data_IF_899844606753
#
_entry.id   IF_899844606753
#
_cell.length_a   1.000
_cell.length_b   1.000
_cell.length_c   1.000
_cell.angle_alpha   90.00
_cell.angle_beta   90.00
_cell.angle_gamma   90.00
#
_symmetry.space_group_name_H-M   'P 1'
#
loop_
_entity.id
_entity.type
_entity.pdbx_description
1 polymer ?
#
# COMPACT_ATOMS: atom_id res chain seq x y z
N UNK A 1 -27.56 -30.30 16.76
CA UNK A 1 -27.45 -31.63 17.32
C UNK A 1 -28.10 -32.95 16.66
N UNK A 2 -26.85 -33.28 15.92
CA UNK A 2 -26.94 -34.43 14.82
C UNK A 2 -25.36 -35.15 15.17
N UNK A 3 -25.59 -36.29 15.99
CA UNK A 3 -24.34 -37.18 16.43
C UNK A 3 -23.88 -38.11 14.85
N UNK A 4 -22.78 -37.97 14.64
CA UNK A 4 -21.89 -39.21 13.68
C UNK A 4 -21.53 -40.37 15.00
N UNK A 5 -21.66 -41.30 14.72
CA UNK A 5 -20.64 -42.26 15.42
C UNK A 5 -19.71 -43.15 14.13
N UNK A 6 -18.59 -43.02 13.92
CA UNK A 6 -17.13 -43.42 13.71
C UNK A 6 -17.31 -44.94 14.33
N UNK A 7 -17.67 -45.81 13.76
CA UNK A 7 -17.52 -47.47 14.10
C UNK A 7 -15.24 -47.45 13.95
N UNK A 8 -14.51 -48.02 14.30
CA UNK A 8 -13.55 -48.52 14.74
C UNK A 8 -13.35 -49.85 13.45
N UNK A 9 -12.82 -49.77 12.43
CA UNK A 9 -12.34 -50.83 11.41
C UNK A 9 -11.02 -51.53 12.32
N UNK A 10 -10.63 -52.41 13.05
CA UNK A 10 -9.86 -53.37 13.14
C UNK A 10 -8.89 -53.47 11.77
N UNK A 11 -8.08 -53.88 11.95
CA UNK A 11 -6.93 -53.82 11.23
C UNK A 11 -5.61 -55.25 11.61
N UNK A 12 -6.61 -56.35 11.23
CA UNK A 12 -5.41 -57.43 11.27
C UNK A 12 -4.12 -57.82 10.64
N UNK A 13 -2.94 -57.55 11.26
CA UNK A 13 -1.67 -57.94 10.76
C UNK A 13 -1.68 -59.05 10.81
N UNK A 14 -1.40 -60.16 9.67
CA UNK A 14 -0.50 -61.43 9.49
C UNK A 14 1.03 -61.33 9.80
N UNK A 15 1.21 -61.98 10.84
CA UNK A 15 2.93 -62.22 11.14
C UNK A 15 3.11 -63.32 9.77
N UNK A 16 4.50 -63.28 9.56
CA UNK A 16 5.21 -64.14 8.84
C UNK A 16 6.37 -64.78 9.77
N UNK A 17 5.80 -66.03 9.89
CA UNK A 17 7.13 -66.71 10.75
C UNK A 17 8.20 -67.13 9.80
N UNK A 18 9.46 -66.96 10.30
CA UNK A 18 10.66 -67.58 9.93
C UNK A 18 12.09 -66.87 10.15
N UNK A 19 12.68 -66.67 11.38
CA UNK A 19 13.41 -66.44 11.58
C UNK A 19 14.45 -67.72 12.52
N UNK A 20 15.34 -68.10 12.50
CA UNK A 20 16.15 -68.80 12.99
C UNK A 20 16.77 -68.36 14.25
N UNK A 21 16.69 -69.56 15.29
CA UNK A 21 17.04 -68.64 16.79
C UNK A 21 18.27 -69.04 17.17
N UNK A 22 19.47 -69.26 16.28
CA UNK A 22 20.63 -69.41 16.25
C UNK A 22 21.99 -68.86 15.93
N UNK A 23 22.12 -67.86 16.35
CA UNK A 23 23.38 -67.12 16.34
C UNK A 23 23.21 -65.62 16.66
N UNK A 24 22.95 -65.34 17.61
CA UNK A 24 23.36 -64.03 18.03
C UNK A 24 23.90 -64.17 19.96
N UNK A 25 25.20 -64.29 19.62
CA UNK A 25 25.52 -64.18 21.25
C UNK A 25 25.52 -62.46 21.79
N UNK A 26 24.10 -62.76 22.40
CA UNK A 26 24.55 -61.75 23.47
C UNK A 26 25.37 -61.80 24.73
N UNK A 27 26.30 -60.84 24.62
CA UNK A 27 27.21 -60.80 25.59
C UNK A 27 26.91 -60.59 27.09
N UNK A 28 26.62 -61.26 28.02
CA UNK A 28 26.46 -61.23 29.12
C UNK A 28 26.45 -59.83 29.74
N UNK A 29 25.40 -59.27 29.72
CA UNK A 29 25.38 -57.69 30.74
C UNK A 29 26.58 -57.54 31.39
N UNK A 30 27.76 -56.88 31.45
CA UNK A 30 28.55 -56.38 32.70
C UNK A 30 27.91 -55.25 33.17
N UNK A 31 27.84 -55.54 34.73
CA UNK A 31 27.20 -54.32 35.52
C UNK A 31 28.69 -53.31 35.34
N UNK A 32 29.49 -53.61 35.30
CA UNK A 32 30.58 -52.63 35.19
C UNK A 32 31.09 -51.44 34.10
N UNK A 33 30.26 -51.80 32.88
CA UNK A 33 30.37 -50.90 32.12
C UNK A 33 28.97 -49.80 31.79
N UNK A 34 28.07 -50.08 32.81
CA UNK A 34 26.75 -48.50 32.84
C UNK A 34 27.90 -47.90 33.50
N UNK A 35 28.63 -47.00 32.42
CA UNK A 35 29.11 -45.61 32.58
C UNK A 35 28.11 -44.77 33.46
N UNK A 36 27.86 -44.51 34.88
CA UNK A 36 26.82 -44.13 35.90
C UNK A 36 26.68 -42.28 35.07
N UNK A 37 25.62 -42.02 34.73
CA UNK A 37 26.09 -40.39 34.32
C UNK A 37 25.92 -39.78 35.61
N UNK A 38 27.40 -39.51 35.83
CA UNK A 38 27.61 -38.68 36.63
C UNK A 38 26.96 -36.94 36.77
N UNK A 39 25.75 -36.97 37.46
CA UNK A 39 25.44 -35.42 37.55
C UNK A 39 26.60 -34.99 37.60
N UNK A 40 26.80 -33.65 36.62
CA UNK A 40 27.92 -32.76 36.68
C UNK A 40 27.73 -32.15 38.29
N UNK A 41 28.75 -32.30 38.52
CA UNK A 41 29.09 -31.36 40.16
C UNK A 41 29.04 -29.80 39.99
N UNK A 42 27.53 -28.96 39.72
CA UNK A 42 27.96 -28.14 39.45
C UNK A 42 27.95 -27.70 40.93
N UNK A 43 28.94 -26.93 41.32
CA UNK A 43 29.58 -26.39 42.49
C UNK A 43 27.73 -25.23 42.85
N UNK A 44 27.79 -24.85 43.69
CA UNK A 44 26.57 -23.37 43.96
C UNK A 44 27.02 -22.34 43.18
N UNK A 45 28.13 -22.28 43.88
CA UNK A 45 28.71 -21.33 42.69
C UNK A 45 28.32 -21.01 41.30
N UNK A 46 28.95 -22.07 40.62
CA UNK A 46 28.65 -22.41 38.88
C UNK A 46 26.77 -21.98 38.71
N UNK A 47 25.95 -22.87 39.94
CA UNK A 47 24.02 -22.29 40.06
C UNK A 47 24.07 -20.58 39.69
N UNK A 48 24.48 -20.18 40.79
CA UNK A 48 24.82 -18.77 41.17
C UNK A 48 24.87 -18.25 39.98
N UNK A 49 26.28 -18.41 39.67
CA UNK A 49 26.65 -17.54 38.01
C UNK A 49 25.65 -17.79 36.98
N UNK A 50 25.11 -19.31 37.02
CA UNK A 50 24.40 -19.20 35.60
C UNK A 50 23.25 -18.55 35.92
N UNK A 51 22.90 -18.63 37.44
CA UNK A 51 21.23 -17.70 37.80
C UNK A 51 21.51 -16.08 37.33
N UNK A 52 22.49 -15.12 37.86
CA UNK A 52 22.91 -14.37 38.20
C UNK A 52 22.64 -13.57 36.27
N UNK A 53 23.88 -14.72 35.59
CA UNK A 53 23.33 -14.20 33.94
C UNK A 53 22.25 -14.46 33.83
N UNK A 54 21.20 -15.34 33.59
CA UNK A 54 19.85 -15.46 33.22
C UNK A 54 19.57 -14.36 33.68
N UNK A 55 19.07 -13.53 35.19
CA UNK A 55 18.81 -12.87 35.64
C UNK A 55 19.23 -11.59 34.86
N UNK A 56 20.15 -11.33 34.43
CA UNK A 56 20.81 -10.29 34.22
C UNK A 56 20.91 -9.83 32.30
N UNK A 57 20.09 -10.67 31.58
CA UNK A 57 19.75 -10.96 30.45
C UNK A 57 18.42 -10.79 30.29
N UNK A 58 17.34 -11.40 31.42
CA UNK A 58 16.15 -10.83 31.52
C UNK A 58 16.33 -9.70 31.72
N UNK A 59 16.59 -8.80 32.72
CA UNK A 59 16.54 -7.28 32.94
C UNK A 59 17.23 -6.59 31.63
N UNK A 60 18.15 -6.92 31.12
CA UNK A 60 18.81 -6.19 29.18
C UNK A 60 17.05 -6.28 28.83
N UNK A 61 16.60 -7.23 28.37
CA UNK A 61 15.43 -7.89 27.40
C UNK A 61 14.38 -6.93 27.93
N UNK A 62 14.60 -7.04 29.78
CA UNK A 62 13.27 -5.95 30.05
C UNK A 62 13.40 -4.66 29.53
N UNK A 63 14.60 -4.30 29.80
CA UNK A 63 14.93 -2.69 29.75
C UNK A 63 14.80 -1.81 27.98
N UNK A 64 15.32 -3.16 27.58
CA UNK A 64 15.01 -2.98 26.08
C UNK A 64 13.78 -2.80 25.10
N UNK A 65 12.38 -3.89 26.17
CA UNK A 65 11.30 -3.59 25.78
C UNK A 65 11.01 -2.15 26.29
N UNK A 66 11.07 -1.92 27.49
CA UNK A 66 10.52 -0.60 28.27
C UNK A 66 11.05 1.05 26.95
N UNK A 67 12.51 0.36 27.30
CA UNK A 67 12.78 2.04 26.00
C UNK A 67 11.98 1.91 24.38
N UNK A 68 11.32 0.96 23.89
CA UNK A 68 10.74 0.46 22.61
C UNK A 68 9.47 1.07 23.27
N UNK A 69 8.83 0.71 24.07
CA UNK A 69 7.64 1.24 24.37
C UNK A 69 7.24 2.77 24.97
N UNK A 70 8.36 3.26 25.65
CA UNK A 70 8.19 4.90 25.74
C UNK A 70 8.82 5.57 25.00
N UNK A 71 9.69 4.76 23.73
CA UNK A 71 9.65 5.86 22.47
C UNK A 71 8.84 5.73 21.93
N UNK A 72 8.00 5.23 22.00
CA UNK A 72 6.40 5.23 20.96
C UNK A 72 5.21 6.17 21.60
N UNK A 73 5.35 6.17 22.79
CA UNK A 73 4.39 6.95 23.80
C UNK A 73 4.30 8.35 23.91
N UNK A 74 5.58 8.55 23.40
CA UNK A 74 6.35 9.78 23.21
C UNK A 74 6.54 10.42 21.55
N UNK A 75 6.00 10.22 20.87
CA UNK A 75 5.93 10.30 19.26
C UNK A 75 4.80 10.47 18.23
N UNK A 76 4.67 12.10 18.88
CA UNK A 76 3.97 12.76 17.85
C UNK A 76 4.14 13.10 16.42
N UNK A 77 3.47 12.99 15.55
CA UNK A 77 3.24 13.45 14.36
C UNK A 77 2.15 14.74 14.05
N UNK A 78 3.07 15.52 13.36
CA UNK A 78 2.33 16.68 12.60
C UNK A 78 1.84 16.69 11.39
N UNK A 79 0.66 16.93 11.15
CA UNK A 79 -0.24 16.83 9.56
C UNK A 79 -0.45 18.11 9.40
N UNK A 80 0.03 18.37 8.00
CA UNK A 80 -1.10 19.52 7.33
C UNK A 80 -1.92 18.60 6.06
N UNK A 81 -2.94 19.50 5.94
CA UNK A 81 -3.59 18.37 5.26
C UNK A 81 -5.10 20.12 4.47
N UNK A 82 -5.29 19.78 3.37
CA UNK A 82 -6.19 20.31 2.27
C UNK A 82 -7.61 20.23 3.57
N UNK A 83 -8.64 21.44 3.70
CA UNK A 83 -9.86 21.42 4.30
C UNK A 83 -10.58 20.43 3.68
N UNK A 84 -10.59 20.28 2.49
CA UNK A 84 -11.61 19.08 2.05
C UNK A 84 -11.52 17.71 2.24
N UNK A 85 -10.38 17.68 2.70
CA UNK A 85 -10.06 16.08 2.99
C UNK A 85 -9.52 16.18 4.83
N UNK A 86 -10.48 16.94 5.64
CA UNK A 86 -9.81 16.84 7.22
C UNK A 86 -10.56 16.27 8.11
N UNK A 87 -12.01 15.79 7.56
CA UNK A 87 -12.93 15.31 8.19
C UNK A 87 -12.39 13.76 7.99
N UNK A 88 -12.02 13.42 6.78
CA UNK A 88 -11.19 11.98 6.51
C UNK A 88 -10.60 11.56 7.58
N UNK A 89 -9.39 12.87 6.96
CA UNK A 89 -8.07 12.41 8.04
C UNK A 89 -7.83 12.13 9.28
N UNK A 90 -9.05 13.35 10.02
CA UNK A 90 -9.12 13.14 11.44
C UNK A 90 -9.68 11.60 12.05
N UNK A 91 -10.51 11.12 11.09
CA UNK A 91 -10.81 10.12 11.06
C UNK A 91 -9.90 8.81 11.39
N UNK A 92 -8.97 8.29 10.34
CA UNK A 92 -7.98 7.96 10.18
C UNK A 92 -7.19 8.56 10.95
N UNK A 93 -7.00 9.24 11.56
CA UNK A 93 -5.53 9.98 12.36
C UNK A 93 -6.01 9.11 14.08
N UNK A 94 -7.46 9.13 14.70
CA UNK A 94 -8.00 8.60 15.41
C UNK A 94 -7.43 7.37 15.28
N UNK A 95 -8.36 6.32 14.77
CA UNK A 95 -7.67 4.69 14.08
C UNK A 95 -6.26 4.26 14.23
N UNK A 96 -5.12 5.32 13.51
CA UNK A 96 -3.89 5.25 13.59
C UNK A 96 -3.56 5.15 15.36
N UNK A 97 -3.88 6.27 15.73
CA UNK A 97 -3.69 6.30 17.44
C UNK A 97 -4.17 5.51 17.86
N UNK A 98 -4.64 5.16 17.90
CA UNK A 98 -5.57 3.66 18.95
C UNK A 98 -4.43 2.51 18.35
N UNK A 99 -4.72 2.32 17.13
CA UNK A 99 -3.84 0.95 16.67
C UNK A 99 -2.17 1.55 16.97
N UNK A 100 -1.45 2.44 16.63
CA UNK A 100 -0.15 2.40 17.06
C UNK A 100 0.47 3.38 17.76
N UNK A 101 -0.57 3.67 19.03
CA UNK A 101 -0.13 4.23 20.14
C UNK A 101 0.95 5.78 19.71
N UNK A 102 0.75 6.28 18.49
CA UNK A 102 1.34 7.66 17.90
C UNK A 102 0.22 8.80 17.93
N UNK A 103 0.49 9.71 18.59
CA UNK A 103 -0.05 10.45 18.51
C UNK A 103 0.11 11.79 17.08
N UNK A 104 -1.26 11.73 16.78
CA UNK A 104 -1.44 12.55 15.43
C UNK A 104 -2.17 13.78 15.75
N UNK A 105 -1.24 15.12 15.44
CA UNK A 105 -1.57 16.37 14.97
C UNK A 105 -2.24 16.58 13.91
N UNK A 106 -3.52 17.07 13.68
CA UNK A 106 -4.09 16.90 12.18
C UNK A 106 -4.49 18.95 11.65
N UNK A 107 -3.63 19.48 10.95
CA UNK A 107 -3.68 21.11 11.06
C UNK A 107 -4.31 21.07 9.72
N UNK A 108 -5.17 22.99 9.02
CA UNK A 108 -5.58 23.26 7.63
C UNK A 108 -4.15 23.64 7.46
N UNK A 109 -3.41 23.25 6.12
CA UNK A 109 -2.84 23.79 5.40
C UNK A 109 -3.14 25.65 5.02
N UNK A 110 -4.17 25.70 5.02
CA UNK A 110 -4.72 27.01 5.18
C UNK A 110 -3.94 28.23 5.82
N UNK A 111 -4.83 27.82 7.12
CA UNK A 111 -4.08 28.57 8.30
C UNK A 111 -2.66 28.04 9.24
N UNK A 112 -1.90 27.24 8.25
CA UNK A 112 -0.78 27.04 8.69
C UNK A 112 0.21 27.93 8.25
N UNK A 113 -0.15 27.46 6.56
CA UNK A 113 0.71 28.49 5.84
C UNK A 113 0.29 30.45 5.79
N UNK A 114 -1.04 30.43 6.49
CA UNK A 114 -1.06 32.23 7.18
C UNK A 114 0.41 32.19 8.47
N UNK A 115 -0.21 31.54 8.91
CA UNK A 115 1.04 31.10 10.74
C UNK A 115 2.35 31.14 10.58
N UNK A 116 2.78 30.48 9.39
CA UNK A 116 4.21 30.21 8.73
C UNK A 116 4.78 31.63 8.92
N UNK A 117 4.27 32.69 8.88
CA UNK A 117 4.42 34.16 8.64
C UNK A 117 5.25 34.68 10.06
N UNK A 118 4.71 34.15 11.41
CA UNK A 118 4.99 34.68 12.54
C UNK A 118 5.62 33.54 13.65
N UNK A 119 6.01 32.69 13.25
CA UNK A 119 6.66 31.07 13.94
C UNK A 119 8.09 30.94 13.21
N UNK A 120 9.12 30.93 13.61
CA UNK A 120 10.34 30.05 13.38
C UNK A 120 9.92 28.79 13.07
N UNK A 121 10.57 28.20 11.94
CA UNK A 121 10.49 26.91 10.52
C UNK A 121 9.81 25.72 12.37
N UNK A 122 8.25 26.13 11.98
CA UNK A 122 7.69 24.85 12.36
C UNK A 122 7.06 24.19 11.37
N UNK A 123 8.06 23.45 11.27
CA UNK A 123 8.26 22.28 10.39
C UNK A 123 7.04 20.80 10.23
N UNK A 124 6.15 20.36 9.38
CA UNK A 124 5.12 19.46 9.55
C UNK A 124 5.90 18.28 9.16
N UNK A 125 5.54 17.25 9.97
CA UNK A 125 6.00 15.59 9.07
C UNK A 125 5.35 15.46 7.99
N UNK A 126 4.05 15.63 7.46
CA UNK A 126 3.50 15.31 6.09
C UNK A 126 2.44 16.00 6.03
N UNK A 127 2.09 16.20 4.51
CA UNK A 127 1.68 17.33 3.71
C UNK A 127 0.60 16.42 2.93
N UNK A 128 -0.30 16.42 3.17
CA UNK A 128 -1.31 16.09 2.29
C UNK A 128 -2.37 16.91 1.66
N UNK A 129 -2.05 17.22 0.36
CA UNK A 129 -2.00 18.29 -0.59
C UNK A 129 -1.87 17.95 -1.96
N UNK A 130 -3.07 18.10 -2.54
CA UNK A 130 -3.34 18.03 -4.57
C UNK A 130 -1.83 18.61 -4.62
N UNK A 131 -1.65 17.41 -5.79
CA UNK A 131 -0.55 17.51 -6.66
C UNK A 131 -0.35 16.56 -7.62
N UNK A 132 0.89 16.91 -8.59
CA UNK A 132 0.98 15.71 -9.49
C UNK A 132 2.43 14.68 -8.87
N UNK A 133 2.06 13.72 -8.96
CA UNK A 133 3.11 12.29 -8.71
C UNK A 133 4.61 13.20 -9.52
N UNK A 134 5.69 13.28 -8.59
CA UNK A 134 6.97 13.40 -9.40
C UNK A 134 7.34 12.21 -9.54
N UNK A 135 7.81 12.41 -11.14
CA UNK A 135 9.08 11.12 -11.47
C UNK A 135 10.10 11.67 -11.03
N UNK A 136 11.08 12.42 -10.19
CA UNK A 136 12.30 12.19 -9.76
C UNK A 136 12.52 12.30 -8.18
N UNK A 137 13.57 12.02 -7.69
CA UNK A 137 14.41 11.57 -6.40
C UNK A 137 13.14 11.94 -5.36
N UNK A 138 12.54 12.15 -5.15
CA UNK A 138 11.42 12.57 -4.15
C UNK A 138 9.75 11.58 -4.20
N UNK A 139 9.88 11.11 -5.71
CA UNK A 139 8.66 10.37 -5.97
C UNK A 139 8.88 9.07 -4.88
N UNK A 140 9.52 8.44 -4.33
CA UNK A 140 9.68 7.85 -3.28
C UNK A 140 8.98 8.14 -1.86
N UNK A 141 8.74 9.38 -1.69
CA UNK A 141 8.23 10.22 -0.54
C UNK A 141 6.94 10.26 -0.43
N UNK A 142 6.24 10.26 -1.55
CA UNK A 142 5.19 10.83 -2.08
C UNK A 142 3.77 9.17 -2.20
N UNK A 143 3.05 9.11 -1.50
CA UNK A 143 1.97 7.95 -1.87
C UNK A 143 0.88 8.83 -2.32
N UNK A 144 -0.04 8.49 -3.18
CA UNK A 144 -1.46 8.71 -3.53
C UNK A 144 -2.61 7.90 -2.60
N UNK A 145 -3.34 9.29 -2.05
CA UNK A 145 -3.95 9.08 -1.02
C UNK A 145 -5.57 8.89 -1.76
N UNK A 146 -6.10 9.80 -2.56
CA UNK A 146 -7.64 9.85 -3.03
C UNK A 146 -7.35 10.41 -4.02
N UNK A 147 -8.61 10.83 -5.29
CA UNK A 147 -8.48 11.51 -5.78
C UNK A 147 -9.94 12.13 -6.19
N UNK A 148 -10.01 12.91 -6.93
CA UNK A 148 -11.40 13.84 -7.27
C UNK A 148 -11.36 14.16 -8.69
N UNK A 149 -12.63 14.38 -9.24
CA UNK A 149 -12.55 14.43 -10.68
C UNK A 149 -13.74 15.51 -11.05
N UNK A 150 -13.47 16.25 -11.83
CA UNK A 150 -14.43 17.14 -12.37
C UNK A 150 -15.60 16.35 -13.22
N UNK A 151 -16.96 16.60 -13.43
CA UNK A 151 -18.02 15.74 -13.89
C UNK A 151 -19.05 16.57 -14.33
N UNK A 152 -20.26 16.01 -15.03
CA UNK A 152 -21.47 16.44 -15.29
C UNK A 152 -22.27 15.77 -14.38
N UNK A 153 -22.77 16.60 -13.57
CA UNK A 153 -23.80 15.45 -12.35
C UNK A 153 -25.82 15.74 -13.21
N UNK A 154 -26.37 15.08 -13.12
CA UNK A 154 -27.50 15.40 -13.08
C UNK A 154 -28.50 15.08 -11.75
N UNK A 155 -29.46 14.86 -12.09
CA UNK A 155 -30.89 14.08 -11.03
C UNK A 155 -30.37 12.39 -11.23
N UNK A 156 -30.53 12.37 -10.01
CA UNK A 156 -30.61 11.01 -9.72
C UNK A 156 -31.54 9.70 -11.12
N UNK A 157 -32.84 10.22 -11.51
CA UNK A 157 -33.97 9.92 -12.20
C UNK A 157 -33.84 10.30 -13.63
N UNK A 158 -32.36 11.65 -13.98
CA UNK A 158 -32.32 11.97 -15.61
C UNK A 158 -32.16 10.45 -16.26
N UNK A 159 -32.55 10.14 -17.00
CA UNK A 159 -32.44 8.54 -17.83
C UNK A 159 -31.37 8.48 -18.64
N UNK A 160 -30.94 9.77 -19.40
CA UNK A 160 -30.43 9.48 -19.98
C UNK A 160 -28.63 9.25 -19.93
N UNK A 161 -27.55 8.30 -19.85
CA UNK A 161 -26.53 8.81 -19.61
C UNK A 161 -25.49 8.80 -20.47
N UNK A 162 -25.32 10.29 -19.85
CA UNK A 162 -23.93 11.03 -20.76
C UNK A 162 -22.55 10.68 -21.10
N UNK A 163 -22.16 10.09 -22.04
CA UNK A 163 -20.96 10.22 -22.23
C UNK A 163 -19.58 11.10 -23.32
N UNK A 164 -20.78 12.00 -23.63
CA UNK A 164 -19.62 13.12 -24.68
C UNK A 164 -20.87 14.29 -24.29
N UNK A 165 -19.88 15.17 -24.08
CA UNK A 165 -20.55 16.67 -23.87
C UNK A 165 -21.25 17.11 -24.77
N UNK A 166 -21.04 16.87 -25.87
CA UNK A 166 -22.43 17.02 -26.85
C UNK A 166 -23.69 16.97 -26.94
N UNK A 167 -23.73 15.86 -25.72
CA UNK A 167 -25.23 15.10 -25.90
C UNK A 167 -25.65 16.50 -24.44
N UNK A 168 -24.85 16.63 -23.42
CA UNK A 168 -25.60 17.76 -23.02
C UNK A 168 -26.35 19.15 -23.97
N UNK A 169 -25.76 19.19 -24.76
CA UNK A 169 -26.30 20.55 -25.94
C UNK A 169 -27.44 20.07 -26.68
N UNK A 170 -27.63 18.44 -26.86
CA UNK A 170 -28.42 18.11 -27.59
C UNK A 170 -29.58 18.03 -27.02
N UNK A 171 -29.75 17.52 -25.55
CA UNK A 171 -30.58 17.63 -24.88
C UNK A 171 -31.19 18.64 -24.18
N UNK A 172 -30.35 19.76 -24.73
CA UNK A 172 -30.97 21.42 -24.37
C UNK A 172 -30.76 21.75 -22.75
N UNK A 173 -30.18 20.51 -21.97
CA UNK A 173 -30.06 21.34 -20.60
C UNK A 173 -29.39 22.36 -19.81
N UNK A 174 -30.46 22.49 -18.82
CA UNK A 174 -30.28 24.23 -18.42
C UNK A 174 -29.08 23.43 -17.00
N UNK A 175 -27.62 24.09 -17.46
CA UNK A 175 -26.69 23.37 -16.30
C UNK A 175 -26.21 24.61 -15.77
N UNK A 176 -25.61 24.64 -14.82
CA UNK A 176 -24.75 25.24 -14.00
C UNK A 176 -22.97 24.93 -13.84
N UNK A 177 -22.41 26.03 -13.33
CA UNK A 177 -20.69 26.02 -13.60
C UNK A 177 -20.45 26.64 -12.20
N UNK A 178 -19.56 26.48 -11.60
CA UNK A 178 -18.33 26.87 -10.66
C UNK A 178 -17.60 28.06 -11.19
N UNK A 179 -17.36 29.31 -10.63
CA UNK A 179 -16.60 30.47 -10.68
C UNK A 179 -15.14 29.98 -11.10
N UNK A 180 -14.58 30.27 -11.90
CA UNK A 180 -12.97 30.08 -12.47
C UNK A 180 -12.01 30.76 -11.69
N UNK A 181 -12.65 31.46 -10.36
CA UNK A 181 -11.46 31.55 -9.01
C UNK A 181 -11.82 30.40 -8.04
N UNK A 182 -12.31 29.50 -8.20
CA UNK A 182 -12.54 28.59 -7.66
C UNK A 182 -11.24 26.98 -8.41
N UNK A 183 -11.30 26.49 -7.67
CA UNK A 183 -10.11 25.22 -8.29
C UNK A 183 -11.01 24.14 -8.68
N UNK A 184 -12.29 24.03 -8.65
CA UNK A 184 -12.77 23.28 -9.92
C UNK A 184 -13.20 24.30 -10.78
N UNK A 185 -13.79 25.11 -10.95
CA UNK A 185 -13.97 25.80 -12.12
C UNK A 185 -12.73 26.22 -13.44
N UNK A 186 -11.14 26.11 -12.76
CA UNK A 186 -10.26 26.58 -13.07
C UNK A 186 -9.83 25.08 -14.11
N UNK A 187 -10.16 23.98 -13.28
CA UNK A 187 -9.83 22.64 -13.55
C UNK A 187 -10.76 22.65 -15.39
N UNK A 188 -12.50 23.10 -14.79
CA UNK A 188 -13.21 22.62 -15.78
C UNK A 188 -12.99 23.33 -16.73
N UNK A 189 -12.84 24.58 -16.67
CA UNK A 189 -12.18 25.49 -17.96
C UNK A 189 -10.95 24.91 -18.28
N UNK A 190 -10.33 24.92 -17.90
CA UNK A 190 -8.42 24.15 -18.62
C UNK A 190 -8.69 22.72 -19.31
N UNK A 191 -9.83 22.26 -18.85
CA UNK A 191 -10.13 20.99 -19.28
C UNK A 191 -11.00 21.07 -20.85
N UNK A 192 -11.63 21.74 -20.82
CA UNK A 192 -12.84 21.96 -21.58
C UNK A 192 -11.93 22.77 -22.56
N UNK A 193 -11.21 23.53 -22.64
CA UNK A 193 -10.10 24.87 -23.33
C UNK A 193 -9.45 23.55 -24.53
N UNK A 194 -8.71 22.75 -23.73
CA UNK A 194 -7.87 21.96 -24.66
C UNK A 194 -9.05 20.57 -25.46
N UNK A 195 -10.13 20.96 -25.03
CA UNK A 195 -11.49 20.11 -25.70
C UNK A 195 -12.13 21.26 -26.55
N UNK A 196 -11.26 22.30 -26.83
CA UNK A 196 -11.99 23.23 -27.65
C UNK A 196 -13.43 23.63 -27.60
N UNK A 197 -14.04 23.28 -25.95
CA UNK A 197 -15.80 22.95 -26.35
C UNK A 197 -16.14 24.61 -24.93
N UNK A 198 -14.80 25.25 -24.26
CA UNK A 198 -15.10 25.99 -23.07
C UNK A 198 -15.99 26.79 -23.50
N UNK A 199 -16.02 28.03 -24.90
CA UNK A 199 -16.76 28.71 -25.02
C UNK A 199 -18.23 28.61 -25.35
N UNK A 200 -18.48 27.00 -25.59
CA UNK A 200 -19.61 26.99 -25.76
C UNK A 200 -20.63 26.56 -24.66
N UNK A 201 -19.59 25.94 -23.43
CA UNK A 201 -20.12 25.67 -21.86
C UNK A 201 -20.46 27.06 -21.41
N UNK A 202 -19.31 28.09 -21.42
CA UNK A 202 -19.63 29.43 -20.98
C UNK A 202 -20.73 29.81 -21.64
N UNK A 203 -21.07 30.21 -22.64
CA UNK A 203 -22.16 30.72 -23.37
C UNK A 203 -23.89 30.19 -23.07
N UNK A 204 -24.10 28.70 -22.87
CA UNK A 204 -24.72 28.10 -22.14
C UNK A 204 -25.44 27.96 -21.24
N UNK A 205 -24.55 28.27 -20.09
CA UNK A 205 -24.45 28.07 -18.51
C UNK A 205 -26.14 28.91 -18.43
N UNK A 206 -26.52 28.30 -17.70
CA UNK A 206 -28.25 28.94 -16.77
C UNK A 206 -27.51 29.49 -15.48
N UNK A 207 -26.62 29.14 -15.09
CA UNK A 207 -26.18 29.97 -13.53
C UNK A 207 -25.01 29.51 -13.55
N UNK A 208 -24.18 30.29 -12.50
CA UNK A 208 -22.74 29.86 -11.72
C UNK A 208 -23.02 30.47 -10.09
N UNK A 209 -22.30 29.14 -9.53
CA UNK A 209 -22.43 28.98 -8.08
C UNK A 209 -21.38 29.07 -7.76
N UNK A 210 -21.05 29.35 -6.25
CA UNK A 210 -20.00 30.09 -5.45
C UNK A 210 -18.83 28.17 -5.48
N UNK A 211 -19.60 26.87 -4.78
CA UNK A 211 -18.73 25.88 -4.79
C UNK A 211 -19.54 24.80 -5.31
N UNK A 212 -18.89 23.89 -6.09
CA UNK A 212 -19.21 22.54 -6.26
C UNK A 212 -20.74 22.22 -5.30
N UNK A 213 -20.30 22.08 -3.87
CA UNK A 213 -21.23 22.06 -3.02
C UNK A 213 -22.50 22.40 -2.98
N UNK A 214 -22.26 23.97 -3.37
CA UNK A 214 -23.81 24.89 -3.45
C UNK A 214 -24.79 24.62 -4.69
N UNK A 215 -23.63 24.13 -6.24
CA UNK A 215 -24.58 23.40 -7.67
C UNK A 215 -25.08 22.50 -6.73
N UNK A 216 -24.55 21.60 -6.18
CA UNK A 216 -25.06 20.29 -6.23
C UNK A 216 -26.66 20.30 -5.43
N UNK A 217 -26.65 20.91 -4.04
CA UNK A 217 -27.52 21.17 -3.33
C UNK A 217 -28.82 22.07 -4.24
N UNK A 218 -28.20 22.84 -4.99
CA UNK A 218 -29.30 23.30 -6.18
C UNK A 218 -30.09 22.26 -7.09
N UNK A 219 -29.23 21.55 -7.22
CA UNK A 219 -29.47 21.12 -8.73
C UNK A 219 -30.28 19.48 -7.80
N UNK A 220 -29.91 19.23 -6.81
CA UNK A 220 -30.60 18.15 -5.67
C UNK A 220 -32.10 18.63 -5.15
N UNK A 221 -32.13 20.15 -4.48
CA UNK A 221 -33.26 20.27 -4.33
C UNK A 221 -34.57 21.09 -5.20
N UNK A 222 -33.70 21.64 -6.16
CA UNK A 222 -34.25 22.69 -7.18
C UNK A 222 -34.57 22.45 -8.61
N UNK A 223 -35.71 22.74 -8.92
CA UNK A 223 -36.55 22.43 -10.65
C UNK A 223 -35.85 23.42 -11.48
N UNK A 224 -34.69 24.74 -11.36
CA UNK A 224 -34.53 25.02 -12.56
C UNK A 224 -33.19 24.60 -13.31
N UNK A 225 -32.60 23.71 -12.50
CA UNK A 225 -31.66 22.88 -13.40
C UNK A 225 -31.43 21.73 -13.83
N UNK A 226 -31.10 21.07 -15.13
CA UNK A 226 -31.02 19.49 -15.37
C UNK A 226 -29.50 18.87 -15.15
N UNK A 227 -28.64 19.45 -14.76
CA UNK A 227 -27.43 19.42 -14.55
C UNK A 227 -26.32 20.51 -14.10
N UNK A 228 -25.15 20.08 -13.38
CA UNK A 228 -24.23 20.86 -13.60
C UNK A 228 -22.92 20.37 -13.39
N UNK A 229 -21.53 21.42 -13.42
CA UNK A 229 -20.39 20.81 -13.16
C UNK A 229 -19.86 20.99 -12.13
N UNK A 230 -19.34 19.70 -11.61
CA UNK A 230 -19.02 19.91 -10.00
C UNK A 230 -17.94 18.67 -9.91
N UNK A 231 -17.26 18.80 -8.68
CA UNK A 231 -16.93 17.72 -8.17
C UNK A 231 -17.37 16.35 -7.83
N UNK A 232 -17.08 15.07 -8.34
CA UNK A 232 -17.72 13.86 -8.13
C UNK A 232 -18.19 13.70 -6.65
N UNK A 233 -17.19 14.06 -5.68
CA UNK A 233 -17.43 14.04 -3.92
C UNK A 233 -18.73 14.96 -3.64
N UNK A 234 -18.59 15.64 -4.38
CA UNK A 234 -20.39 16.78 -4.59
C UNK A 234 -21.22 16.18 -4.63
N UNK A 235 -21.20 15.50 -5.98
CA UNK A 235 -22.37 14.86 -6.23
C UNK A 235 -22.81 13.40 -5.75
N UNK A 236 -22.39 12.58 -4.97
CA UNK A 236 -21.95 11.30 -4.34
C UNK A 236 -22.63 12.17 -2.84
N UNK A 237 -22.02 13.00 -2.24
CA UNK A 237 -23.01 13.64 -1.09
C UNK A 237 -24.60 14.38 -1.09
N UNK A 238 -24.98 14.25 -2.51
CA UNK A 238 -25.98 14.55 -2.72
C UNK A 238 -27.35 13.39 -3.69
N UNK A 239 -26.30 12.36 -3.74
CA UNK A 239 -27.18 11.00 -3.98
C UNK A 239 -27.53 11.68 -5.32
N UNK A 240 -26.59 12.51 -6.52
CA UNK A 240 -26.44 12.32 -7.69
C UNK A 240 -26.23 11.99 -8.51
N UNK A 241 -26.71 11.90 -10.00
CA UNK A 241 -26.41 10.79 -10.95
C UNK A 241 -24.84 11.50 -11.71
N UNK A 242 -23.80 10.73 -11.64
CA UNK A 242 -22.51 11.24 -12.39
C UNK A 242 -22.72 10.49 -13.83
N UNK A 243 -22.57 11.59 -14.64
CA UNK A 243 -21.76 11.51 -16.22
C UNK A 243 -20.44 11.73 -16.06
N UNK A 244 -19.82 10.87 -16.64
CA UNK A 244 -17.95 11.00 -16.82
C UNK A 244 -17.92 11.24 -18.33
N UNK A 245 -18.19 12.39 -18.66
CA UNK A 245 -18.23 13.15 -20.48
C UNK A 245 -16.44 13.02 -20.76
N UNK A 246 -16.37 12.87 -21.74
CA UNK A 246 -14.92 12.18 -22.49
C UNK A 246 -14.64 13.46 -22.54
N UNK A 247 -14.31 14.49 -22.37
CA UNK A 247 -13.73 15.65 -22.16
C UNK A 247 -13.23 16.03 -21.01
N UNK A 248 -13.46 15.44 -19.85
CA UNK A 248 -13.63 15.78 -18.50
C UNK A 248 -13.06 14.70 -18.14
N UNK A 249 -12.43 13.65 -18.74
CA UNK A 249 -12.03 11.80 -18.43
C UNK A 249 -10.54 12.93 -17.07
N UNK A 250 -9.72 13.69 -18.21
CA UNK A 250 -8.11 14.23 -17.88
C UNK A 250 -8.72 15.15 -16.41
N UNK A 251 -9.85 15.53 -16.15
CA UNK A 251 -9.89 16.70 -15.21
C UNK A 251 -9.88 16.16 -13.46
N UNK A 252 -8.73 15.27 -13.35
CA UNK A 252 -8.85 14.95 -11.79
C UNK A 252 -7.62 15.47 -11.36
N UNK A 253 -7.92 15.72 -10.18
CA UNK A 253 -6.85 15.74 -9.42
C UNK A 253 -6.25 14.45 -8.13
N UNK A 254 -5.38 14.41 -7.86
CA UNK A 254 -4.50 13.00 -6.68
C UNK A 254 -4.40 14.25 -5.73
N UNK A 255 -4.60 13.59 -4.56
CA UNK A 255 -4.18 13.91 -3.31
C UNK A 255 -2.98 13.03 -2.80
N UNK A 256 -2.13 13.47 -3.02
CA UNK A 256 -0.65 13.09 -2.01
C UNK A 256 0.06 13.24 -0.70
N UNK A 257 0.02 12.54 0.04
CA UNK A 257 0.64 12.39 1.41
C UNK A 257 1.96 12.30 1.20
N UNK A 258 2.82 13.73 1.36
CA UNK A 258 4.15 13.86 1.05
C UNK A 258 5.10 13.75 2.37
N UNK A 259 6.08 13.42 2.89
CA UNK A 259 6.81 13.50 4.32
C UNK A 259 7.89 14.57 3.92
N UNK A 260 8.08 15.19 5.04
CA UNK A 260 9.26 16.22 4.80
C UNK A 260 10.36 15.87 5.31
N UNK A 261 11.04 15.23 6.38
CA UNK A 261 11.91 14.81 7.11
C UNK A 261 12.81 13.91 6.06
N UNK A 262 13.86 14.34 5.84
CA UNK A 262 15.37 13.30 4.72
C UNK A 262 15.69 12.16 5.76
N UNK A 263 15.95 11.95 7.17
CA UNK A 263 16.74 11.33 7.89
C UNK A 263 16.33 11.09 9.10
N UNK A 264 16.10 10.13 9.57
CA UNK A 264 15.59 10.16 11.21
C UNK A 264 14.18 10.03 11.85
N UNK A 265 13.50 10.74 11.38
CA UNK A 265 12.15 10.61 12.21
C UNK A 265 10.94 10.42 11.14
N UNK A 266 11.24 9.78 10.03
CA UNK A 266 10.28 9.31 8.83
C UNK A 266 9.58 8.46 9.24
N UNK A 267 9.48 7.25 9.74
CA UNK A 267 8.76 6.25 9.91
C UNK A 267 7.36 6.31 10.12
N UNK A 268 6.90 6.64 11.28
CA UNK A 268 5.60 7.62 11.93
C UNK A 268 4.66 7.77 10.75
N UNK A 269 5.41 9.24 9.88
CA UNK A 269 4.54 9.97 8.99
C UNK A 269 4.46 9.09 7.52
N UNK A 270 5.05 8.27 7.28
CA UNK A 270 5.42 6.73 6.37
C UNK A 270 4.47 5.99 6.50
N UNK A 271 4.37 5.44 7.85
CA UNK A 271 3.00 4.84 7.95
C UNK A 271 1.85 5.20 7.99
N UNK A 272 1.67 7.00 8.55
CA UNK A 272 0.37 7.15 8.96
C UNK A 272 -0.24 7.12 6.75
N UNK A 273 0.81 7.96 6.20
CA UNK A 273 0.36 8.04 4.86
C UNK A 273 0.28 6.47 4.43
N UNK A 274 0.96 5.42 4.09
CA UNK A 274 0.77 3.92 3.82
C UNK A 274 -0.59 3.70 4.59
N UNK A 275 -1.39 3.97 5.72
CA UNK A 275 -2.49 3.60 6.65
C UNK A 275 -3.39 4.95 5.76
N UNK A 276 -3.34 6.18 5.56
CA UNK A 276 -4.42 6.62 4.52
C UNK A 276 -4.44 5.83 3.08
N UNK A 277 -3.66 5.23 2.65
CA UNK A 277 -3.76 4.54 1.28
C UNK A 277 -4.00 3.17 1.45
N UNK A 278 -4.20 2.73 2.63
CA UNK A 278 -4.54 0.83 2.74
C UNK A 278 -5.94 0.85 2.59
N UNK A 279 -6.67 0.11 1.65
CA UNK A 279 -7.72 -0.47 1.47
C UNK A 279 -8.97 -0.60 2.91
N UNK A 280 -8.23 -1.56 3.82
CA UNK A 280 -9.01 -1.73 5.23
C UNK A 280 -8.65 -0.83 6.17
N UNK A 281 -8.29 0.03 5.98
CA UNK A 281 -7.77 1.54 6.98
C UNK A 281 -8.54 2.74 6.43
N UNK A 282 -7.64 3.76 6.16
CA UNK A 282 -7.86 4.72 5.74
C UNK A 282 -9.08 5.21 4.47
N UNK A 283 -9.10 4.11 3.05
CA UNK A 283 -9.76 4.25 2.21
C UNK A 283 -11.12 3.90 2.21
N UNK A 284 -11.19 3.41 3.58
CA UNK A 284 -12.70 3.52 4.52
C UNK A 284 -13.42 4.89 4.48
N UNK A 285 -12.96 5.68 5.49
CA UNK A 285 -12.99 6.72 5.48
C UNK A 285 -12.83 7.79 4.56
N UNK A 286 -11.84 7.65 3.36
CA UNK A 286 -12.11 8.44 1.61
C UNK A 286 -13.40 7.96 1.48
N UNK A 287 -13.39 6.87 1.26
CA UNK A 287 -15.06 6.92 0.64
C UNK A 287 -16.35 7.03 0.96
N UNK A 288 -16.22 7.04 2.52
CA UNK A 288 -17.38 7.87 3.16
C UNK A 288 -17.83 8.74 3.04
N UNK A 289 -16.74 9.76 3.04
CA UNK A 289 -16.29 11.56 2.29
C UNK A 289 -16.48 11.40 1.14
N UNK A 290 -17.01 10.20 0.28
CA UNK A 290 -17.09 10.32 -1.27
C UNK A 290 -16.02 10.68 -2.13
N UNK A 291 -15.09 10.59 -1.66
CA UNK A 291 -13.87 10.12 -2.51
C UNK A 291 -13.67 9.16 -3.05
N UNK A 292 -12.89 9.03 -4.44
CA UNK A 292 -12.31 8.01 -5.37
C UNK A 292 -10.96 7.66 -4.41
N UNK A 293 -11.17 6.14 -3.65
CA UNK A 293 -9.99 5.86 -3.34
C UNK A 293 -9.23 5.20 -4.61
N UNK A 294 -7.90 5.06 -3.54
CA UNK A 294 -6.54 4.78 -4.27
C UNK A 294 -6.29 2.54 -4.37
N UNK A 295 -5.82 1.99 -5.39
CA UNK A 295 -5.73 1.08 -4.88
C UNK A 295 -4.27 0.57 -4.51
N UNK A 296 -4.20 1.43 -3.27
CA UNK A 296 -3.06 1.30 -2.09
C UNK A 296 -2.53 -0.39 -1.82
N UNK A 297 -1.23 0.02 -0.95
CA UNK A 297 -1.24 -1.81 -0.43
C UNK A 297 -2.26 -2.03 0.84
N UNK A 298 -1.92 -3.63 0.96
CA UNK A 298 -2.31 -4.04 2.07
C UNK A 298 -2.06 -3.35 3.47
N UNK A 299 -2.53 -2.96 5.00
CA UNK A 299 -1.89 -2.53 5.59
C UNK A 299 -1.11 -3.71 6.41
N UNK A 300 0.50 -2.97 6.55
CA UNK A 300 1.27 -3.80 7.60
C UNK A 300 1.84 -2.62 8.33
N UNK A 301 2.37 -2.71 9.59
CA UNK A 301 3.50 -2.08 10.26
C UNK A 301 4.51 -2.07 9.16
N UNK A 302 4.54 -3.50 9.29
CA UNK A 302 6.27 -3.44 8.60
C UNK A 302 6.00 -4.06 7.41
N UNK A 303 5.79 -3.47 6.24
CA UNK A 303 5.70 -4.31 5.03
C UNK A 303 7.14 -4.80 4.61
N UNK A 304 6.52 -6.08 3.90
CA UNK A 304 8.00 -7.37 3.22
C UNK A 304 6.89 -7.73 2.23
N UNK A 305 8.39 -7.41 1.43
CA UNK A 305 8.20 -7.48 -0.30
C UNK A 305 8.72 -9.15 -0.68
N UNK A 306 8.10 -9.93 -0.78
CA UNK A 306 8.47 -11.35 -0.85
C UNK A 306 9.22 -11.38 -2.64
N UNK A 307 10.34 -11.49 -2.23
CA UNK A 307 11.00 -11.82 -4.25
C UNK A 307 11.74 -12.95 -4.54
N UNK A 308 11.28 -13.54 -5.52
CA UNK A 308 12.52 -14.32 -6.10
C UNK A 308 13.50 -13.66 -7.25
N UNK A 309 15.05 -14.03 -6.87
CA UNK A 309 15.72 -13.49 -8.09
C UNK A 309 16.40 -14.88 -8.31
N UNK A 310 16.87 -14.11 -9.62
CA UNK A 310 18.16 -15.54 -10.20
C UNK A 310 19.19 -15.07 -9.36
N UNK A 311 20.31 -16.46 -9.49
CA UNK A 311 21.45 -16.73 -8.54
C UNK A 311 22.51 -15.31 -9.39
N UNK A 312 22.48 -15.42 -10.92
CA UNK A 312 23.42 -14.71 -11.28
C UNK A 312 23.25 -13.18 -11.05
N UNK A 313 22.33 -12.79 -10.43
CA UNK A 313 22.03 -10.86 -10.51
C UNK A 313 22.26 -10.71 -8.70
N UNK A 314 22.19 -12.05 -8.28
CA UNK A 314 22.53 -11.93 -6.23
C UNK A 314 23.67 -10.87 -5.98
N UNK A 315 24.85 -11.10 -6.99
CA UNK A 315 25.85 -10.20 -6.62
C UNK A 315 26.01 -8.43 -7.09
N UNK A 316 25.20 -8.04 -7.54
CA UNK A 316 24.37 -6.47 -7.87
C UNK A 316 23.06 -6.05 -7.37
N UNK A 317 22.36 -7.15 -7.14
CA UNK A 317 21.23 -6.45 -6.87
C UNK A 317 20.60 -6.16 -5.12
N UNK A 318 21.62 -6.83 -4.71
CA UNK A 318 21.13 -7.07 -3.10
C UNK A 318 21.53 -5.49 -2.66
N UNK A 319 22.69 -4.54 -3.42
CA UNK A 319 22.58 -3.03 -2.82
C UNK A 319 21.67 -2.40 -3.49
N UNK A 320 20.79 -2.76 -4.24
CA UNK A 320 19.75 -1.85 -4.89
C UNK A 320 18.49 -2.50 -3.89
N UNK A 321 18.53 -3.66 -3.37
CA UNK A 321 16.78 -3.47 -2.32
C UNK A 321 17.86 -3.33 -0.90
N UNK A 322 19.06 -2.57 -0.29
CA UNK A 322 19.27 -1.90 0.80
C UNK A 322 18.58 -0.78 0.43
N UNK A 323 19.42 -0.26 -0.25
CA UNK A 323 18.90 1.28 -0.82
C UNK A 323 17.23 1.56 -0.60
N UNK A 324 16.16 0.34 -1.68
CA UNK A 324 15.07 0.87 -1.42
C UNK A 324 14.66 0.54 -0.10
N UNK A 325 14.90 -0.03 0.70
CA UNK A 325 14.41 -0.17 2.10
C UNK A 325 15.10 0.60 3.14
N UNK A 326 15.94 0.80 2.88
CA UNK A 326 16.74 2.61 3.55
C UNK A 326 15.22 3.76 2.72
N UNK A 327 15.45 3.92 1.52
CA UNK A 327 14.62 5.27 1.23
C UNK A 327 12.77 4.86 1.25
N UNK A 328 11.87 3.67 0.94
CA UNK A 328 10.69 3.58 1.40
C UNK A 328 10.31 3.03 2.65
N UNK A 329 11.07 2.47 3.52
CA UNK A 329 10.70 1.91 4.68
C UNK A 329 9.69 0.59 4.18
N UNK A 330 10.35 -0.60 3.13
CA UNK A 330 9.33 -1.57 3.03
C UNK A 330 10.68 -2.70 3.22
N UNK A 331 10.57 -3.73 3.77
CA UNK A 331 11.99 -4.87 3.83
C UNK A 331 11.65 -5.34 2.38
N UNK A 332 12.54 -6.23 1.94
CA UNK A 332 13.08 -6.79 0.81
C UNK A 332 13.05 -8.50 1.47
N UNK A 333 12.46 -9.68 1.09
CA UNK A 333 12.58 -10.97 1.68
C UNK A 333 13.19 -11.67 -0.08
N UNK A 334 14.36 -11.45 -0.10
CA UNK A 334 14.96 -12.01 -1.62
C UNK A 334 15.25 -13.81 -0.99
N UNK A 335 14.78 -14.27 -2.05
CA UNK A 335 14.83 -15.61 -2.40
C UNK A 335 15.52 -16.15 -4.15
N UNK A 336 17.10 -16.43 -3.78
CA UNK A 336 17.55 -16.65 -5.10
C UNK A 336 17.67 -18.34 -5.43
N UNK A 337 17.14 -18.29 -6.20
CA UNK A 337 17.38 -19.95 -6.78
C UNK A 337 18.10 -20.10 -8.58
N UNK A 338 18.31 -21.44 -9.40
CA UNK A 338 18.60 -21.31 -10.48
C UNK A 338 17.85 -20.61 -11.65
N UNK A 339 18.36 -19.66 -12.42
CA UNK A 339 17.32 -19.55 -13.46
C UNK A 339 16.61 -20.58 -13.68
N UNK A 340 17.27 -21.62 -14.15
CA UNK A 340 16.23 -23.14 -14.81
C UNK A 340 14.76 -23.43 -14.11
N UNK A 341 15.06 -23.19 -12.42
CA UNK A 341 14.52 -23.98 -11.79
C UNK A 341 12.97 -22.51 -11.53
N UNK A 342 13.40 -21.39 -11.37
CA UNK A 342 12.22 -19.96 -10.93
C UNK A 342 11.20 -20.24 -11.58
N UNK A 343 11.49 -20.80 -13.12
CA UNK A 343 9.66 -21.00 -13.62
C UNK A 343 8.97 -22.68 -13.09
N UNK A 344 9.83 -23.21 -12.80
CA UNK A 344 9.55 -24.45 -12.44
C UNK A 344 8.57 -24.39 -10.91
N UNK A 345 9.69 -23.89 -10.01
CA UNK A 345 8.60 -23.50 -8.50
C UNK A 345 7.71 -23.07 -8.85
N UNK A 346 7.68 -21.68 -9.44
CA UNK A 346 6.57 -20.73 -9.47
C UNK A 346 5.20 -21.85 -9.84
N UNK A 347 5.82 -22.84 -11.18
CA UNK A 347 4.31 -23.29 -11.49
C UNK A 347 4.04 -24.36 -10.29
N UNK A 348 4.81 -24.98 -9.59
CA UNK A 348 4.41 -25.81 -8.68
C UNK A 348 3.51 -25.32 -7.72
N UNK A 349 4.49 -24.06 -7.49
CA UNK A 349 3.93 -23.07 -5.82
C UNK A 349 2.05 -22.78 -6.59
N UNK A 350 2.04 -22.18 -8.28
CA UNK A 350 0.69 -21.89 -8.53
C UNK A 350 -0.16 -23.12 -8.95
N UNK A 351 -0.39 -23.94 -8.66
CA UNK A 351 -0.63 -25.20 -8.75
C UNK A 351 -1.24 -25.98 -7.58
N UNK A 352 -0.25 -25.80 -6.93
CA UNK A 352 -0.62 -26.26 -5.27
C UNK A 352 -1.42 -25.25 -4.27
N UNK A 353 -1.49 -25.73 -2.96
CA UNK A 353 -3.11 -25.56 -2.28
C UNK A 353 -2.31 -24.27 -1.67
N UNK A 354 -1.06 -23.91 -2.08
CA UNK A 354 -0.26 -23.21 -0.80
C UNK A 354 0.08 -21.44 -1.80
N UNK A 355 -1.29 -21.54 -2.80
CA UNK A 355 -0.73 -19.85 -3.84
C UNK A 355 -0.36 -18.58 -2.88
N UNK A 356 -0.59 -18.74 -1.50
CA UNK A 356 -0.19 -17.39 -0.92
C UNK A 356 1.47 -17.80 -0.64
N UNK A 357 2.26 -18.54 -1.01
CA UNK A 357 3.52 -18.96 -0.80
C UNK A 357 4.11 -18.21 -2.16
N UNK A 358 3.10 -18.02 -3.55
CA UNK A 358 3.67 -16.82 -4.72
C UNK A 358 4.79 -15.96 -4.11
N UNK A 359 6.07 -15.18 -4.46
CA UNK A 359 6.52 -14.26 -4.37
C UNK A 359 6.02 -12.58 -5.02
N UNK A 360 5.92 -11.91 -4.38
CA UNK A 360 5.27 -10.77 -4.63
C UNK A 360 5.96 -10.17 -6.41
N UNK A 361 7.42 -10.15 -5.91
CA UNK A 361 8.01 -10.01 -7.28
C UNK A 361 9.10 -11.14 -7.91
N UNK A 362 9.55 -11.49 -9.01
CA UNK A 362 10.28 -12.15 -9.92
C UNK A 362 10.79 -11.14 -10.56
N UNK A 363 12.64 -11.61 -10.57
CA UNK A 363 13.46 -10.66 -10.93
C UNK A 363 14.28 -11.89 -11.88
N UNK A 364 14.06 -11.96 -13.16
CA UNK A 364 15.20 -13.24 -13.99
C UNK A 364 15.80 -12.26 -15.54
N UNK A 365 16.97 -13.37 -15.87
CA UNK A 365 17.52 -12.95 -17.06
C UNK A 365 16.51 -13.20 -18.41
N UNK A 366 16.83 -12.30 -19.33
CA UNK A 366 15.95 -11.78 -20.44
C UNK A 366 15.69 -13.89 -20.84
N UNK A 367 14.08 -14.04 -21.85
CA UNK A 367 13.49 -14.94 -21.68
C UNK A 367 14.03 -15.95 -22.63
N UNK A 368 15.27 -16.43 -22.78
CA UNK A 368 15.92 -17.32 -23.31
C UNK A 368 15.91 -18.79 -23.05
N UNK A 369 15.64 -18.18 -20.95
CA UNK A 369 16.27 -19.42 -20.20
C UNK A 369 15.19 -19.50 -19.15
N UNK A 370 13.61 -19.28 -19.55
CA UNK A 370 12.81 -19.19 -18.69
C UNK A 370 11.67 -19.93 -18.89
N UNK A 371 11.36 -21.25 -18.16
CA UNK A 371 10.14 -21.65 -18.42
C UNK A 371 8.98 -21.45 -18.40
N UNK A 372 8.14 -21.32 -19.06
CA UNK A 372 6.72 -20.49 -19.17
C UNK A 372 6.62 -20.13 -17.86
N UNK A 373 6.52 -18.36 -17.84
CA UNK A 373 5.81 -17.69 -16.43
C UNK A 373 5.06 -18.18 -16.46
N UNK A 374 3.94 -18.12 -15.00
CA UNK A 374 2.79 -18.67 -14.83
C UNK A 374 2.31 -17.36 -14.96
N UNK A 375 0.64 -17.45 -16.00
CA UNK A 375 -0.43 -16.19 -15.99
C UNK A 375 -0.44 -15.70 -15.04
N UNK A 376 -0.42 -15.91 -13.42
CA UNK A 376 -0.69 -15.22 -12.11
C UNK A 376 0.60 -13.73 -12.32
N UNK A 377 1.00 -13.98 -12.99
CA UNK A 377 2.24 -12.97 -13.16
C UNK A 377 2.56 -11.76 -14.34
N UNK A 378 2.42 -10.88 -14.12
CA UNK A 378 3.15 -9.46 -15.65
C UNK A 378 4.09 -9.08 -15.87
N UNK A 379 4.72 -9.32 -16.64
CA UNK A 379 5.77 -8.70 -16.84
C UNK A 379 5.78 -7.23 -16.95
N UNK A 380 6.72 -6.55 -16.07
CA UNK A 380 6.48 -5.16 -16.24
C UNK A 380 7.73 -4.48 -17.14
N UNK A 381 7.14 -3.63 -18.17
CA UNK A 381 7.69 -2.71 -19.05
C UNK A 381 8.68 -2.15 -18.75
N UNK A 382 9.83 -2.04 -19.37
CA UNK A 382 11.02 -1.03 -19.32
C UNK A 382 11.86 -1.16 -18.11
N UNK A 383 11.90 -1.91 -17.66
CA UNK A 383 12.97 -2.39 -16.62
C UNK A 383 14.15 -2.47 -17.10
N UNK A 384 15.34 -1.43 -16.38
CA UNK A 384 16.43 -0.94 -16.61
C UNK A 384 17.42 -2.54 -16.38
N UNK A 385 18.97 -2.27 -17.26
CA UNK A 385 19.70 -3.29 -17.17
C UNK A 385 20.46 -3.02 -15.63
N UNK A 386 20.90 -3.96 -14.82
CA UNK A 386 21.33 -3.57 -13.74
C UNK A 386 22.81 -4.10 -13.95
N UNK A 387 23.76 -3.10 -13.61
CA UNK A 387 25.17 -3.91 -13.54
C UNK A 387 25.83 -4.07 -15.31
N UNK A 388 25.32 -3.54 -16.25
CA UNK A 388 25.16 -4.24 -17.37
C UNK A 388 24.50 -5.41 -17.81
N UNK A 389 23.88 -6.06 -16.74
CA UNK A 389 23.07 -7.07 -16.81
C UNK A 389 21.40 -6.69 -17.10
N UNK A 390 20.51 -7.15 -18.12
CA UNK A 390 19.49 -6.96 -18.56
C UNK A 390 18.84 -7.64 -18.04
N UNK A 391 17.59 -7.82 -17.30
CA UNK A 391 16.71 -7.81 -16.68
C UNK A 391 15.46 -8.23 -16.96
N UNK A 392 14.61 -9.20 -16.63
CA UNK A 392 13.01 -9.16 -16.59
C UNK A 392 12.31 -8.97 -15.23
N UNK A 393 11.43 -8.23 -14.65
CA UNK A 393 10.97 -7.65 -13.70
C UNK A 393 9.47 -8.37 -13.55
N UNK A 394 8.69 -9.24 -12.91
CA UNK A 394 7.46 -9.84 -13.27
C UNK A 394 6.49 -9.59 -11.96
N UNK A 395 5.75 -9.07 -11.74
CA UNK A 395 4.37 -8.75 -10.87
C UNK A 395 3.37 -9.74 -10.75
N UNK A 396 3.58 -10.55 -9.65
CA UNK A 396 2.08 -11.12 -9.12
C UNK A 396 1.21 -9.89 -8.66
N UNK A 397 0.21 -10.96 -10.10
CA UNK A 397 -0.93 -9.97 -9.78
C UNK A 397 -2.08 -9.57 -8.96
N UNK A 398 -1.79 -10.91 -7.61
CA UNK A 398 -2.53 -10.61 -6.38
C UNK A 398 -2.04 -10.60 -5.38
N UNK A 399 -0.79 -9.88 -5.46
CA UNK A 399 -0.01 -9.17 -4.61
C UNK A 399 -0.73 -8.76 -3.43
N UNK A 400 -0.74 -8.31 -2.33
CA UNK A 400 -1.33 -7.57 -1.22
C UNK A 400 -0.20 -6.17 -1.07
N UNK A 401 0.90 -6.23 -1.88
CA UNK A 401 1.95 -4.88 -1.84
C UNK A 401 1.57 -4.57 -3.69
N UNK A 402 0.84 -4.08 -4.29
CA UNK A 402 1.02 -3.56 -5.60
C UNK A 402 1.62 -2.55 -5.33
N UNK A 403 1.33 -1.35 -4.71
CA UNK A 403 2.36 -0.72 -4.76
C UNK A 403 3.61 -0.28 -4.25
N UNK A 404 3.95 -1.02 -3.35
CA UNK A 404 5.14 -1.32 -3.01
C UNK A 404 6.00 -1.95 -4.31
N UNK A 405 5.10 -3.18 -4.78
CA UNK A 405 5.85 -4.00 -6.08
C UNK A 405 6.43 -2.87 -6.89
N UNK A 406 5.59 -2.21 -7.43
CA UNK A 406 5.43 -0.92 -8.47
C UNK A 406 6.53 0.14 -7.94
N UNK A 407 6.47 0.55 -6.91
CA UNK A 407 7.84 1.32 -6.22
C UNK A 407 9.49 0.99 -6.15
N UNK A 408 9.44 -0.51 -6.19
CA UNK A 408 10.54 -0.88 -6.57
C UNK A 408 11.26 -0.87 -7.62
N UNK A 409 10.08 -1.52 -8.69
CA UNK A 409 10.41 -0.73 -10.03
C UNK A 409 11.10 0.09 -10.44
N UNK A 410 9.94 0.96 -10.26
CA UNK A 410 10.29 2.47 -10.35
C UNK A 410 11.62 3.10 -9.95
N UNK A 411 11.71 2.74 -8.68
CA UNK A 411 13.39 2.96 -7.81
C UNK A 411 14.20 2.42 -8.99
N UNK A 412 14.29 1.29 -9.15
CA UNK A 412 15.04 0.38 -10.25
C UNK A 412 15.49 1.60 -11.88
N UNK A 413 14.71 2.15 -11.69
CA UNK A 413 14.76 2.69 -12.97
C UNK A 413 15.20 4.27 -13.23
N UNK A 414 14.89 4.53 -11.94
CA UNK A 414 15.19 6.24 -11.56
C UNK A 414 16.92 6.05 -11.24
N UNK A 415 17.58 4.84 -10.81
CA UNK A 415 18.87 4.93 -9.99
C UNK A 415 19.64 5.08 -11.12
N UNK A 416 18.83 4.06 -12.13
CA UNK A 416 19.77 3.77 -13.81
C UNK A 416 19.89 5.17 -14.64
N UNK A 417 18.64 6.22 -14.63
CA UNK A 417 19.15 7.72 -14.97
C UNK A 417 20.07 8.69 -14.22
N UNK A 418 20.10 8.37 -12.96
CA UNK A 418 21.23 8.95 -12.17
C UNK A 418 23.02 8.42 -11.94
N UNK A 419 22.99 7.60 -12.39
CA UNK A 419 24.29 6.87 -13.11
C UNK A 419 25.00 7.43 -14.30
N UNK A 420 24.23 7.47 -15.38
CA UNK A 420 24.37 8.16 -16.55
C UNK A 420 24.91 9.91 -16.22
#
# INVERSE_FOLDING_TARGET
>A
MRFYLFTLRSIRYTIPSKYDLSKTLVKPFNPDEVKTFKTPKYGGITLSLLSMFVLASMIVVWNKIGEQEENRINKSIKIVCDEAVAIPVKQCAEQFEREMKIKVSVHSKSVWDQNKSRAEEEVYDLDLSVGKPSSEGLALNQIPCAFRSIIFATRKDFEPNLTELVQVFQNNLNYSTVPISAKDGRLLKNSLEKAGKWEKVLKKRKKTYPSSSAAALALASGNDLDGAFMWDFSARKFDLKIHRVNELRRATETLLARTYHSEGNRLAPMQFARFLAAPTKGQFYFAESGFIGVNGDAWAEKPSLYVYGANQIKAFILDEFVRFEKSCLISIEPHFLDQKNIGLSLNLIAQSKAKRALPDLVISLPASSVTQMPDQYQLLSGTPPINNTQISLYLLKSTRFPVSSKKFHDFLCLNQKNKK
#
